data_IF_636768690137
#
_entry.id   IF_636768690137
#
_cell.length_a   1.000
_cell.length_b   1.000
_cell.length_c   1.000
_cell.angle_alpha   90.00
_cell.angle_beta   90.00
_cell.angle_gamma   90.00
#
_symmetry.space_group_name_H-M   'P 1'
#
loop_
_entity.id
_entity.type
_entity.pdbx_description
1 polymer ?
#
# COMPACT_ATOMS: atom_id res chain seq x y z
N UNK A 1 0.03 6.24 -11.56
CA UNK A 1 -1.71 6.36 -10.58
C UNK A 1 -1.53 6.67 -9.08
N UNK A 2 -2.32 7.02 -8.68
CA UNK A 2 -2.23 6.86 -7.14
C UNK A 2 -2.84 5.55 -6.93
N UNK A 3 -3.20 4.76 -5.77
CA UNK A 3 -3.77 3.97 -5.15
C UNK A 3 -3.73 3.67 -3.73
N UNK A 4 -4.60 3.09 -3.24
CA UNK A 4 -4.35 2.39 -1.47
C UNK A 4 -4.36 0.98 -1.91
N UNK A 5 -3.41 0.41 -0.92
CA UNK A 5 -3.45 -0.81 -0.82
C UNK A 5 -3.87 -1.04 0.90
N UNK A 6 -4.29 -2.10 1.27
CA UNK A 6 -4.79 -2.24 2.77
C UNK A 6 -4.64 -3.54 2.86
N UNK A 7 -3.30 -3.75 3.90
CA UNK A 7 -2.93 -4.65 4.49
C UNK A 7 -3.50 -5.59 5.57
N UNK A 8 -3.39 -7.11 6.19
CA UNK A 8 -3.32 -7.79 6.90
C UNK A 8 -2.10 -8.37 7.84
N UNK A 9 -2.31 -8.96 9.28
CA UNK A 9 -1.42 -9.29 9.96
C UNK A 9 -0.55 -10.58 9.49
N UNK A 10 -1.46 -11.50 8.32
CA UNK A 10 -0.25 -12.51 7.85
C UNK A 10 0.34 -12.04 6.71
N UNK A 11 -0.03 -10.56 5.89
CA UNK A 11 1.05 -10.01 4.87
C UNK A 11 -1.01 -9.94 3.73
N UNK A 12 -1.97 -10.63 4.09
CA UNK A 12 -2.56 -10.93 2.62
C UNK A 12 -3.27 -9.19 3.11
N UNK A 13 -3.86 -9.14 1.71
CA UNK A 13 -4.87 -7.61 1.56
C UNK A 13 -6.05 -8.16 1.37
N UNK A 14 -6.60 -6.84 2.32
CA UNK A 14 -8.29 -6.62 2.49
C UNK A 14 -8.38 -6.50 1.13
N UNK A 15 -7.86 -4.92 0.83
CA UNK A 15 -8.29 -3.98 -0.51
C UNK A 15 -7.16 -3.87 -1.25
N UNK A 16 -7.89 -3.26 -2.42
CA UNK A 16 -7.05 -2.58 -3.30
C UNK A 16 -7.55 -1.16 -4.40
N UNK A 17 -7.38 -0.14 -4.13
CA UNK A 17 -8.13 0.64 -4.68
C UNK A 17 -7.62 1.80 -5.50
N UNK A 18 -7.50 1.97 -6.74
CA UNK A 18 -8.38 1.15 -7.47
C UNK A 18 -8.46 -0.17 -7.67
N UNK A 19 -9.38 -1.12 -7.83
CA UNK A 19 -9.35 -2.85 -7.49
C UNK A 19 -8.42 -3.56 -8.78
N UNK A 20 -8.11 -2.85 -10.01
CA UNK A 20 -7.50 -3.03 -10.87
C UNK A 20 -6.31 -2.72 -11.13
N UNK A 21 -5.89 -2.05 -9.77
CA UNK A 21 -4.40 -2.07 -9.62
C UNK A 21 -3.59 -2.92 -9.58
N UNK A 22 -2.37 -2.94 -10.09
CA UNK A 22 -1.49 -4.74 -9.42
C UNK A 22 -0.62 -4.09 -8.65
N UNK A 23 -0.71 -4.23 -7.32
CA UNK A 23 -0.64 -4.22 -6.54
C UNK A 23 -0.53 -5.89 -5.84
N UNK A 24 -0.01 -5.86 -5.15
CA UNK A 24 0.37 -7.77 -3.85
C UNK A 24 1.34 -7.21 -3.09
N UNK A 25 0.88 -7.86 -1.78
CA UNK A 25 1.75 -8.05 -0.86
C UNK A 25 1.66 -9.61 -0.18
N UNK A 26 3.16 -9.37 0.86
CA UNK A 26 3.17 -10.87 1.27
C UNK A 26 4.27 -10.69 2.58
N UNK A 27 3.47 -11.40 3.38
CA UNK A 27 4.37 -11.02 4.72
C UNK A 27 5.73 -11.93 4.81
N UNK A 28 6.88 -11.37 5.60
CA UNK A 28 7.97 -11.44 5.46
C UNK A 28 8.66 -12.01 6.78
N UNK A 29 7.46 -11.75 7.80
CA UNK A 29 7.35 -12.51 9.28
C UNK A 29 6.50 -11.50 9.94
N UNK A 30 7.04 -11.52 11.65
CA UNK A 30 6.12 -10.76 12.65
C UNK A 30 6.24 -9.12 12.23
N UNK A 31 5.17 -8.74 11.85
CA UNK A 31 5.55 -7.27 11.62
C UNK A 31 6.01 -6.71 10.44
N UNK A 32 6.63 -7.31 9.26
CA UNK A 32 7.34 -7.51 7.88
C UNK A 32 6.50 -8.09 6.90
N UNK A 33 6.46 -6.39 5.83
CA UNK A 33 5.48 -6.94 4.72
C UNK A 33 6.54 -6.68 3.66
N UNK A 34 6.36 -6.89 2.36
CA UNK A 34 6.63 -6.66 0.97
C UNK A 34 5.45 -5.99 0.48
N UNK A 35 5.71 -4.99 -0.15
CA UNK A 35 5.01 -4.59 -0.99
C UNK A 35 5.30 -4.41 -2.55
N UNK A 36 4.61 -5.09 -3.92
CA UNK A 36 4.97 -5.28 -4.82
C UNK A 36 4.21 -4.30 -5.98
N UNK A 37 5.02 -3.94 -7.33
CA UNK A 37 3.93 -3.30 -8.26
C UNK A 37 3.53 -1.97 -7.72
N UNK A 38 4.66 -1.12 -6.54
CA UNK A 38 4.40 -0.13 -5.87
C UNK A 38 5.52 1.08 -6.86
N UNK A 39 5.32 2.23 -6.79
CA UNK A 39 6.28 2.74 -7.93
C UNK A 39 6.99 3.67 -6.22
N UNK A 40 6.15 3.66 -5.04
CA UNK A 40 6.91 4.57 -3.84
C UNK A 40 5.79 4.95 -3.07
N UNK A 41 5.83 5.03 -1.97
CA UNK A 41 5.07 6.15 -1.23
C UNK A 41 3.81 7.31 -2.14
N UNK A 42 3.07 7.49 -1.97
CA UNK A 42 2.69 8.85 -2.37
C UNK A 42 3.51 10.04 -1.83
N UNK A 43 4.23 10.81 -2.33
CA UNK A 43 4.91 12.05 -1.52
C UNK A 43 4.41 12.80 -0.23
N UNK A 44 4.89 13.19 1.08
CA UNK A 44 4.22 14.22 1.34
C UNK A 44 4.64 15.76 1.07
N UNK A 45 3.60 16.98 1.10
CA UNK A 45 3.86 18.14 0.62
C UNK A 45 5.13 18.73 1.24
N UNK A 46 5.42 19.70 -0.07
CA UNK A 46 4.40 20.58 -0.79
C UNK A 46 4.75 20.10 -1.72
N UNK A 47 4.90 19.09 -2.80
CA UNK A 47 5.62 19.05 -4.31
C UNK A 47 4.02 18.18 -4.71
N UNK A 48 3.63 17.48 -3.73
CA UNK A 48 1.84 16.81 -4.13
C UNK A 48 1.43 16.69 -2.29
N UNK A 49 0.04 16.83 -2.10
CA UNK A 49 -0.89 16.73 -1.34
C UNK A 49 -0.84 15.49 -0.86
N UNK A 50 0.37 15.05 -0.26
CA UNK A 50 0.50 13.25 0.17
C UNK A 50 -0.39 13.19 1.34
N UNK A 51 -0.50 11.74 1.31
CA UNK A 51 -1.18 11.00 2.38
C UNK A 51 0.04 9.45 2.28
N UNK A 52 0.45 9.43 3.37
CA UNK A 52 1.60 8.10 3.23
C UNK A 52 0.75 6.33 3.72
N UNK A 53 1.00 6.54 5.26
CA UNK A 53 0.27 5.14 5.57
C UNK A 53 -1.24 5.74 7.23
N UNK A 54 -1.56 4.81 7.23
CA UNK A 54 -2.66 4.79 8.31
C UNK A 54 -2.81 3.65 8.75
N UNK A 55 -2.82 3.57 10.46
CA UNK A 55 -3.12 2.51 11.01
C UNK A 55 -4.70 2.34 12.02
N UNK A 56 -5.41 1.14 11.41
CA UNK A 56 -6.05 1.13 12.79
C UNK A 56 -6.49 1.46 14.20
N UNK A 57 -7.17 2.17 14.89
CA UNK A 57 -7.44 2.33 16.28
C UNK A 57 -6.75 1.40 16.90
N UNK A 58 -7.23 -0.38 16.88
CA UNK A 58 -6.27 -0.61 17.47
C UNK A 58 -4.75 -1.25 17.69
N UNK A 59 -4.64 -0.25 16.63
CA UNK A 59 -3.22 -0.68 15.81
C UNK A 59 -2.53 0.72 16.45
N UNK A 60 -2.67 1.68 16.87
CA UNK A 60 -2.42 3.08 17.03
C UNK A 60 -1.18 3.76 17.95
N UNK A 61 -0.66 2.45 18.50
CA UNK A 61 0.63 2.26 19.22
C UNK A 61 1.82 2.15 18.29
N UNK A 62 1.49 1.70 17.24
CA UNK A 62 2.32 0.84 16.77
C UNK A 62 3.00 2.38 15.86
N UNK A 63 4.78 1.55 15.66
CA UNK A 63 5.27 2.38 14.83
C UNK A 63 5.89 1.49 12.83
N UNK A 64 5.53 2.57 12.14
CA UNK A 64 5.40 2.31 10.94
C UNK A 64 6.66 2.92 9.97
N UNK A 65 7.68 1.72 9.40
CA UNK A 65 8.86 2.18 9.07
C UNK A 65 8.59 1.64 7.65
N UNK A 66 9.16 2.83 6.36
CA UNK A 66 8.82 1.69 5.17
C UNK A 66 9.78 2.48 4.53
N UNK A 67 10.40 1.83 3.52
CA UNK A 67 11.44 1.74 2.48
C UNK A 67 11.32 1.33 1.81
N UNK A 68 11.66 1.81 0.56
CA UNK A 68 11.05 1.96 -1.09
C UNK A 68 13.06 1.75 -1.42
N UNK A 69 12.36 0.36 -2.31
CA UNK A 69 13.56 -0.11 -3.22
C UNK A 69 13.39 0.06 -4.70
N UNK A 70 14.72 1.00 -4.91
CA UNK A 70 14.11 1.70 -6.27
C UNK A 70 14.33 0.68 -7.74
N UNK A 71 15.53 -0.26 -7.60
CA UNK A 71 15.87 -1.08 -8.37
C UNK A 71 14.47 -2.23 -8.46
N UNK A 72 13.81 -2.75 -7.47
CA UNK A 72 13.05 -3.68 -7.62
C UNK A 72 11.52 -3.03 -8.00
N UNK A 73 11.40 -2.00 -7.38
CA UNK A 73 9.94 -1.41 -7.13
C UNK A 73 9.51 -1.73 -5.52
N UNK A 74 9.87 -2.45 -5.26
CA UNK A 74 9.47 -3.28 -3.58
C UNK A 74 9.49 -1.65 -2.54
N UNK A 75 8.06 -1.99 -1.82
CA UNK A 75 7.89 -1.57 -0.71
C UNK A 75 8.34 -2.57 0.55
N UNK A 76 9.22 -1.98 1.11
CA UNK A 76 9.20 -2.68 2.64
C UNK A 76 8.71 -1.91 3.51
N UNK A 77 7.56 -2.97 4.59
CA UNK A 77 7.06 -2.21 5.37
C UNK A 77 7.46 -2.72 6.69
N UNK A 78 7.88 -2.37 8.11
CA UNK A 78 8.25 -3.07 8.89
C UNK A 78 7.25 -2.04 10.38
N UNK A 79 6.39 -3.06 10.70
CA UNK A 79 5.71 -2.41 11.84
C UNK A 79 5.88 -2.94 13.24
N UNK A 80 6.30 -2.08 14.46
CA UNK A 80 7.09 -2.19 15.37
C UNK A 80 6.22 -1.59 16.67
N UNK A 81 6.44 -2.30 17.89
CA UNK A 81 5.95 -1.81 18.88
C UNK A 81 6.99 -1.23 19.74
N UNK A 82 7.26 -0.20 20.86
CA UNK A 82 8.44 -0.43 21.72
C UNK A 82 9.81 -1.25 21.37
N UNK A 83 9.83 -0.94 19.94
CA UNK A 83 11.40 -1.45 19.59
C UNK A 83 10.75 -2.70 18.90
N UNK A 84 9.96 -3.34 18.96
CA UNK A 84 10.16 -4.89 18.95
C UNK A 84 8.71 -5.34 17.82
N UNK A 85 9.31 -6.12 16.82
CA UNK A 85 8.31 -6.62 15.64
C UNK A 85 6.86 -6.70 16.31
N UNK A 86 5.76 -5.99 15.79
CA UNK A 86 4.28 -5.73 16.18
C UNK A 86 3.50 -6.75 14.96
N UNK A 87 2.71 -7.60 15.53
CA UNK A 87 1.86 -8.35 14.66
C UNK A 87 0.41 -7.54 14.79
N UNK A 88 -0.12 -6.84 13.74
CA UNK A 88 -1.01 -6.14 13.73
C UNK A 88 -1.99 -6.71 14.17
N UNK A 89 -3.22 -6.09 14.91
CA UNK A 89 -4.72 -6.59 15.38
C UNK A 89 -5.56 -6.63 14.24
N UNK A 90 -5.76 -5.30 13.10
CA UNK A 90 -6.97 -5.47 12.15
C UNK A 90 -5.90 -4.66 10.65
N UNK A 91 -5.77 -3.42 10.51
CA UNK A 91 -5.45 -3.25 9.52
C UNK A 91 -4.65 -2.32 9.38
N UNK A 92 -3.38 -2.00 8.18
CA UNK A 92 -2.20 -1.11 7.77
C UNK A 92 -2.97 -0.68 6.46
N UNK A 93 -3.21 0.87 6.28
CA UNK A 93 -3.37 0.81 4.96
C UNK A 93 -2.14 2.06 4.21
N UNK A 94 -1.86 1.60 3.41
CA UNK A 94 -0.69 2.02 2.88
C UNK A 94 -1.23 3.26 1.34
N UNK A 95 -0.83 4.39 1.07
CA UNK A 95 -1.35 5.24 -0.03
C UNK A 95 0.00 5.63 -0.83
N UNK A 96 0.14 4.37 -2.38
CA UNK A 96 1.29 4.37 -2.94
C UNK A 96 1.21 4.91 -4.70
N UNK A 97 1.72 5.06 -4.85
CA UNK A 97 2.12 5.46 -6.19
C UNK A 97 2.29 3.63 -7.22
N UNK A 98 1.65 3.60 -8.06
CA UNK A 98 1.75 2.23 -8.73
C UNK A 98 1.65 2.99 -10.22
N UNK A 99 1.87 2.10 -11.02
CA UNK A 99 1.78 2.19 -12.57
C UNK A 99 0.11 2.96 -13.46
N UNK A 100 -0.40 3.63 -13.91
CA UNK A 100 -1.33 3.95 -14.47
C UNK A 100 -1.89 2.65 -15.56
N UNK A 101 -3.56 2.54 -15.10
CA UNK A 101 -4.31 1.64 -15.72
C UNK A 101 -4.50 2.07 -17.17
N UNK A 102 -4.19 0.42 -17.86
CA UNK A 102 -4.68 0.71 -19.38
C UNK A 102 -5.97 2.18 -19.67
N UNK A 103 -6.13 2.96 -20.51
CA UNK A 103 -7.18 3.41 -21.28
C UNK A 103 -8.37 1.92 -21.57
N UNK A 104 -9.39 2.65 -21.08
CA UNK A 104 -10.29 1.26 -21.81
C UNK A 104 -11.06 2.05 -23.01
N UNK A 105 -11.09 1.68 -23.93
CA UNK A 105 -12.09 2.81 -25.02
C UNK A 105 -13.29 2.62 -24.90
N UNK A 106 -14.10 3.32 -24.72
CA UNK A 106 -15.73 3.23 -24.41
C UNK A 106 -16.34 2.92 -25.53
N UNK A 107 -16.57 1.67 -25.96
CA UNK A 107 -17.35 1.21 -26.96
C UNK A 107 -18.48 1.99 -27.07
N UNK A 108 -18.50 3.28 -27.31
CA UNK A 108 -20.13 3.68 -27.96
C UNK A 108 -20.70 2.98 -28.53
N UNK A 109 -21.87 1.85 -27.85
CA UNK A 109 -23.01 1.51 -28.75
C UNK A 109 -23.83 2.27 -29.68
N UNK A 110 -23.78 2.50 -30.72
CA UNK A 110 -25.01 3.02 -31.57
C UNK A 110 -25.99 2.32 -31.62
N UNK A 111 -26.41 2.66 -30.55
CA UNK A 111 -28.66 2.41 -30.70
C UNK A 111 -28.68 2.53 -32.26
N UNK A 112 -28.33 1.69 -33.29
CA UNK A 112 -29.14 1.90 -34.59
C UNK A 112 -31.16 1.48 -34.53
#
# INVERSE_FOLDING_TARGET
MRAIITLLNDGSTYDITPAEARLASQALGEGRFKVTGSQGLVPFPPTSVGWGYSLSQMDSKADVAIEHDPASGDLLVTVTRDGQPYRLVSTLMLHVLADDLPDVPIIQSMEG
#
